data_IF_644437737836
#
_entry.id   IF_644437737836
#
_cell.length_a   1.000
_cell.length_b   1.000
_cell.length_c   1.000
_cell.angle_alpha   90.00
_cell.angle_beta   90.00
_cell.angle_gamma   90.00
#
_symmetry.space_group_name_H-M   'P 1'
#
loop_
_entity.id
_entity.type
_entity.pdbx_description
1 polymer ?
#
# COMPACT_ATOMS: atom_id res chain seq x y z
N UNK A 1 -5.82 7.26 26.13
CA UNK A 1 -4.99 7.33 26.56
C UNK A 1 -4.58 9.26 26.09
N UNK A 2 -4.39 9.96 26.47
CA UNK A 2 -4.48 11.40 26.47
C UNK A 2 -3.38 11.18 24.90
N UNK A 3 -3.48 11.94 24.63
CA UNK A 3 -2.99 12.56 22.82
C UNK A 3 -1.69 12.72 23.39
N UNK A 4 -0.61 12.05 24.07
CA UNK A 4 1.14 12.98 24.61
C UNK A 4 1.30 14.19 23.53
N UNK A 5 1.68 15.06 24.28
CA UNK A 5 2.20 17.23 23.43
C UNK A 5 3.10 16.20 22.80
N UNK A 6 3.11 16.70 21.21
CA UNK A 6 3.95 16.51 20.72
C UNK A 6 5.59 16.85 21.42
N UNK A 7 6.73 16.68 21.59
CA UNK A 7 7.77 17.26 21.96
C UNK A 7 8.00 17.73 21.19
N UNK A 8 9.00 18.92 21.79
CA UNK A 8 9.21 20.59 21.13
C UNK A 8 10.72 19.72 19.73
N UNK A 9 10.93 19.91 18.82
CA UNK A 9 11.62 19.34 17.64
C UNK A 9 13.29 19.87 18.25
N UNK A 10 13.21 21.15 19.10
CA UNK A 10 14.82 21.15 19.29
C UNK A 10 15.38 20.16 20.37
N UNK A 11 14.77 19.37 20.85
CA UNK A 11 14.98 19.03 22.11
C UNK A 11 15.38 17.20 22.14
N UNK A 12 16.55 17.01 22.65
CA UNK A 12 16.89 15.92 22.43
C UNK A 12 16.30 14.99 23.12
N UNK A 13 15.97 13.89 22.21
CA UNK A 13 15.33 12.19 22.65
C UNK A 13 15.38 11.74 23.32
N UNK A 14 15.24 11.35 24.50
CA UNK A 14 15.58 10.26 25.18
C UNK A 14 16.06 8.93 24.99
N UNK A 15 17.49 8.71 25.10
CA UNK A 15 17.56 7.23 24.63
C UNK A 15 17.02 6.01 25.79
N UNK A 16 16.62 4.86 25.44
CA UNK A 16 16.15 3.65 25.81
C UNK A 16 16.96 2.72 25.53
N UNK A 17 17.46 1.23 26.29
CA UNK A 17 17.75 0.43 26.06
C UNK A 17 16.84 0.13 24.84
N UNK A 18 17.82 -1.05 23.98
CA UNK A 18 17.35 -2.04 22.70
C UNK A 18 16.78 -2.76 23.17
N UNK A 19 15.40 -3.26 22.53
CA UNK A 19 14.60 -4.09 22.72
C UNK A 19 15.79 -5.61 22.09
N UNK A 20 15.50 -6.56 23.42
CA UNK A 20 16.30 -8.17 23.22
C UNK A 20 15.36 -8.73 21.91
N UNK A 21 16.01 -8.88 20.76
CA UNK A 21 15.28 -9.28 19.61
C UNK A 21 16.06 -11.03 19.54
N UNK A 22 17.10 -11.25 20.18
CA UNK A 22 17.27 -12.84 20.10
C UNK A 22 16.49 -14.06 20.31
N UNK A 23 16.50 -14.72 18.94
CA UNK A 23 16.00 -15.76 19.17
C UNK A 23 16.81 -17.06 19.19
N UNK A 24 16.53 -18.45 19.59
CA UNK A 24 17.21 -19.55 18.66
C UNK A 24 16.99 -19.87 17.37
N UNK A 25 18.28 -20.19 17.25
CA UNK A 25 18.70 -20.64 15.21
C UNK A 25 17.32 -20.97 14.49
N UNK A 26 17.48 -22.00 15.33
CA UNK A 26 15.90 -22.75 14.63
C UNK A 26 14.76 -22.19 14.28
N UNK A 27 14.20 -21.62 16.03
CA UNK A 27 13.28 -20.75 15.64
C UNK A 27 13.33 -19.43 14.33
N UNK A 28 14.25 -18.88 14.48
CA UNK A 28 14.42 -17.60 13.80
C UNK A 28 14.60 -18.39 12.21
N UNK A 29 14.97 -19.53 12.10
CA UNK A 29 15.15 -19.85 10.85
C UNK A 29 13.75 -20.08 10.55
N UNK A 30 13.07 -20.93 10.95
CA UNK A 30 11.43 -21.39 10.85
C UNK A 30 10.64 -20.24 10.58
N UNK A 31 10.69 -19.15 11.44
CA UNK A 31 10.07 -17.75 11.46
C UNK A 31 10.18 -17.06 10.22
N UNK A 32 11.15 -17.08 9.80
CA UNK A 32 11.70 -16.14 8.59
C UNK A 32 11.18 -17.20 7.23
N UNK A 33 11.23 -18.54 7.15
CA UNK A 33 10.60 -19.61 5.94
C UNK A 33 9.65 -19.36 5.65
N UNK A 34 8.60 -19.20 7.61
CA UNK A 34 6.86 -19.49 7.25
C UNK A 34 6.64 -18.16 6.56
N UNK A 35 7.28 -17.30 7.04
CA UNK A 35 6.70 -15.58 6.50
C UNK A 35 7.52 -15.51 5.09
N UNK A 36 8.31 -16.13 4.32
CA UNK A 36 8.64 -16.38 3.21
C UNK A 36 7.62 -17.17 2.27
N UNK A 37 7.29 -17.94 2.73
CA UNK A 37 6.21 -19.00 2.00
C UNK A 37 5.12 -18.22 1.63
N UNK A 38 4.60 -17.60 2.87
CA UNK A 38 3.56 -16.92 3.04
C UNK A 38 3.24 -16.21 1.89
N UNK A 39 4.22 -14.71 1.82
CA UNK A 39 4.77 -13.85 1.04
C UNK A 39 4.82 -14.07 -0.60
N UNK A 40 5.33 -15.47 -1.07
CA UNK A 40 5.35 -16.14 -2.09
C UNK A 40 4.16 -16.42 -2.95
N UNK A 41 2.93 -16.52 -1.95
CA UNK A 41 1.80 -17.04 -2.18
C UNK A 41 0.79 -15.58 -2.63
N UNK A 42 1.58 -14.32 -2.58
CA UNK A 42 0.49 -12.89 -2.85
C UNK A 42 0.56 -12.77 -3.86
N UNK A 43 -0.43 -12.45 -4.43
CA UNK A 43 -0.40 -11.83 -5.63
C UNK A 43 -1.41 -10.70 -5.76
N UNK A 44 -1.19 -10.26 -6.87
CA UNK A 44 -2.26 -9.00 -7.10
C UNK A 44 -3.54 -9.86 -7.87
N UNK A 45 -4.45 -9.50 -7.30
CA UNK A 45 -5.99 -9.82 -7.00
C UNK A 45 -6.95 -8.49 -7.53
N UNK A 46 -7.54 -8.69 -8.58
CA UNK A 46 -8.40 -7.93 -9.90
C UNK A 46 -9.98 -8.36 -9.21
N UNK A 47 -10.27 -9.32 -9.08
CA UNK A 47 -11.91 -9.99 -8.60
C UNK A 47 -11.97 -10.15 -7.44
N UNK A 48 -12.83 -9.65 -6.80
CA UNK A 48 -13.03 -9.47 -5.09
C UNK A 48 -14.58 -9.75 -5.39
N UNK A 49 -14.57 -10.52 -4.33
CA UNK A 49 -16.13 -10.63 -3.22
C UNK A 49 -15.98 -9.53 -2.41
N UNK A 50 -17.66 -9.55 -2.37
CA UNK A 50 -18.35 -8.58 -1.50
C UNK A 50 -18.48 -9.46 0.08
N UNK A 51 -17.64 -10.33 0.08
CA UNK A 51 -17.49 -10.89 1.70
C UNK A 51 -16.94 -9.58 2.56
N UNK A 52 -17.50 -9.14 3.68
CA UNK A 52 -17.37 -8.30 4.55
C UNK A 52 -15.80 -8.46 4.65
N UNK A 53 -14.91 -7.71 5.41
CA UNK A 53 -13.86 -7.55 5.94
C UNK A 53 -14.13 -7.30 7.50
N UNK A 54 -13.51 -8.17 8.38
CA UNK A 54 -13.50 -8.22 10.15
C UNK A 54 -13.68 -6.77 10.63
N UNK A 55 -13.94 -6.64 11.72
CA UNK A 55 -13.82 -5.15 12.41
C UNK A 55 -12.16 -5.52 12.77
N UNK A 56 -11.49 -4.01 12.66
CA UNK A 56 -10.53 -3.74 13.33
C UNK A 56 -9.39 -4.41 12.63
N UNK A 57 -9.23 -4.98 11.14
CA UNK A 57 -8.28 -5.96 10.53
C UNK A 57 -7.57 -4.73 9.66
N UNK A 58 -8.29 -3.81 9.23
CA UNK A 58 -7.96 -2.93 8.57
C UNK A 58 -6.97 -1.73 9.45
N UNK A 59 -7.50 -1.28 10.82
CA UNK A 59 -7.04 -0.42 11.70
C UNK A 59 -5.40 -1.54 12.04
N UNK A 60 -5.23 -2.69 12.39
CA UNK A 60 -4.53 -3.00 12.89
C UNK A 60 -3.31 -3.34 11.66
N UNK A 61 -3.61 -3.64 10.21
CA UNK A 61 -2.84 -3.74 9.26
C UNK A 61 -2.35 -1.96 9.24
N UNK A 62 -2.90 -0.96 9.05
CA UNK A 62 -2.60 0.40 9.11
C UNK A 62 -1.74 0.43 9.83
N UNK A 63 -1.80 -0.27 11.16
CA UNK A 63 -1.09 0.10 12.29
C UNK A 63 0.25 -0.64 12.11
N UNK A 64 0.21 -1.49 11.96
CA UNK A 64 1.83 -2.51 11.24
C UNK A 64 2.38 -1.47 10.19
N UNK A 65 1.52 -0.96 9.31
CA UNK A 65 2.07 0.05 8.31
C UNK A 65 2.88 1.08 8.97
N UNK A 66 2.35 1.97 9.46
CA UNK A 66 2.66 2.97 10.31
C UNK A 66 3.75 2.43 11.26
N UNK A 67 3.98 1.27 11.94
CA UNK A 67 5.25 0.98 12.01
C UNK A 67 6.62 1.39 11.55
N UNK A 68 6.80 1.11 10.23
CA UNK A 68 7.71 1.54 9.38
C UNK A 68 8.70 2.50 9.99
N UNK A 69 10.27 2.39 9.33
CA UNK A 69 10.96 3.20 9.70
C UNK A 69 10.65 4.64 8.61
N UNK A 70 11.32 5.95 9.50
CA UNK A 70 11.30 6.73 8.19
C UNK A 70 12.09 7.87 8.51
N UNK A 71 12.65 8.62 7.47
CA UNK A 71 13.91 9.10 7.66
C UNK A 71 13.55 10.42 8.83
N UNK A 72 14.66 10.60 9.45
CA UNK A 72 13.93 11.58 10.61
C UNK A 72 13.23 11.32 11.61
N UNK A 73 12.60 9.81 11.58
CA UNK A 73 10.57 9.33 12.06
C UNK A 73 10.01 10.86 11.85
N UNK A 74 9.71 10.87 10.79
CA UNK A 74 8.93 12.14 10.40
C UNK A 74 7.59 11.46 10.32
N UNK A 75 7.44 10.13 9.53
CA UNK A 75 6.27 9.23 9.32
C UNK A 75 5.44 9.72 8.30
N UNK A 76 6.14 10.44 7.20
CA UNK A 76 5.06 10.94 6.07
C UNK A 76 4.17 10.63 5.30
N UNK A 77 3.61 9.81 5.84
CA UNK A 77 2.44 9.01 4.88
C UNK A 77 0.87 9.30 5.88
N UNK A 78 0.08 9.12 5.30
CA UNK A 78 -1.62 9.06 5.73
C UNK A 78 -1.78 8.24 4.87
N UNK A 79 -3.03 7.03 5.60
CA UNK A 79 -3.83 6.08 4.85
C UNK A 79 -5.12 6.92 4.85
N UNK A 80 -6.08 6.65 4.04
CA UNK A 80 -7.83 6.78 4.21
C UNK A 80 -8.09 5.60 4.14
N UNK A 81 -9.13 5.10 4.59
CA UNK A 81 -9.91 3.94 4.03
C UNK A 81 -11.27 4.41 4.22
N UNK A 82 -11.67 4.19 2.89
CA UNK A 82 -13.16 3.93 2.04
C UNK A 82 -13.82 2.72 1.73
N UNK A 83 -14.66 2.53 2.55
CA UNK A 83 -15.64 1.58 2.53
C UNK A 83 -16.96 1.98 1.88
N UNK A 84 -17.35 3.29 1.76
CA UNK A 84 -18.54 4.06 1.24
C UNK A 84 -18.62 3.75 -0.26
N UNK A 85 -19.61 2.78 -0.50
CA UNK A 85 -20.04 2.74 -1.85
C UNK A 85 -20.11 3.78 -2.96
N UNK A 86 -20.91 4.86 -2.78
CA UNK A 86 -20.48 6.07 -3.64
C UNK A 86 -19.72 6.82 -3.63
N UNK A 87 -18.94 6.71 -2.80
CA UNK A 87 -16.80 7.38 -2.58
C UNK A 87 -16.36 6.13 -3.50
N UNK A 88 -16.23 5.16 -3.52
CA UNK A 88 -15.54 4.44 -4.43
C UNK A 88 -16.52 4.05 -5.61
N UNK A 89 -17.35 4.51 -6.17
CA UNK A 89 -18.30 5.17 -7.46
C UNK A 89 -17.60 5.77 -7.94
N UNK A 90 -17.13 7.22 -7.05
CA UNK A 90 -16.60 8.15 -7.75
C UNK A 90 -15.04 8.26 -8.00
N UNK A 91 -14.37 7.52 -6.84
CA UNK A 91 -13.22 6.77 -7.39
C UNK A 91 -12.64 6.22 -8.54
N UNK A 92 -13.71 5.33 -8.63
CA UNK A 92 -13.81 5.10 -9.61
C UNK A 92 -13.68 5.10 -11.16
N UNK A 93 -14.81 6.21 -11.23
CA UNK A 93 -15.34 7.30 -12.56
C UNK A 93 -14.15 8.06 -13.00
N UNK A 94 -13.49 8.69 -11.67
CA UNK A 94 -12.27 10.28 -12.31
C UNK A 94 -10.85 8.62 -12.58
N UNK A 95 -10.55 7.83 -11.63
CA UNK A 95 -9.35 6.80 -11.94
C UNK A 95 -9.37 6.51 -13.56
N UNK A 96 -10.75 5.48 -13.77
CA UNK A 96 -11.06 5.35 -14.88
C UNK A 96 -10.75 6.57 -16.07
N UNK A 97 -11.06 7.63 -16.04
CA UNK A 97 -10.91 8.99 -16.74
C UNK A 97 -9.65 9.17 -17.41
N UNK A 98 -8.83 9.09 -15.83
CA UNK A 98 -7.54 8.90 -16.16
C UNK A 98 -6.42 7.84 -16.81
N UNK A 99 -7.30 6.83 -16.54
CA UNK A 99 -6.74 5.27 -17.30
C UNK A 99 -6.66 5.45 -19.09
N UNK A 100 -8.20 6.10 -19.49
CA UNK A 100 -8.48 6.45 -21.04
C UNK A 100 -7.48 7.20 -21.33
N UNK A 101 -7.44 7.86 -20.69
CA UNK A 101 -6.20 9.04 -21.30
C UNK A 101 -4.80 8.60 -21.45
N UNK A 102 -4.11 7.89 -20.81
CA UNK A 102 -3.09 6.94 -20.22
C UNK A 102 -3.41 6.09 -21.72
N UNK A 103 -4.14 4.83 -21.29
CA UNK A 103 -4.44 4.06 -22.48
C UNK A 103 -4.18 4.76 -23.97
N UNK A 104 -5.25 5.63 -24.09
CA UNK A 104 -5.28 6.26 -25.87
C UNK A 104 -3.98 7.25 -26.02
N UNK A 105 -3.89 8.13 -25.06
CA UNK A 105 -2.62 8.88 -25.75
C UNK A 105 -1.43 8.99 -24.96
N UNK A 106 -1.11 8.97 -24.11
CA UNK A 106 0.21 8.85 -23.27
C UNK A 106 1.34 7.47 -22.98
N UNK A 107 0.82 6.28 -23.27
CA UNK A 107 1.32 5.08 -23.11
C UNK A 107 2.01 4.96 -24.51
N UNK A 108 2.91 4.12 -24.36
CA UNK A 108 3.96 3.98 -25.24
C UNK A 108 3.18 2.58 -25.84
N UNK A 109 3.58 2.24 -27.19
CA UNK A 109 2.90 0.41 -27.54
C UNK A 109 3.90 -0.30 -26.94
N UNK A 110 5.25 -0.09 -26.40
CA UNK A 110 5.90 -1.32 -25.76
C UNK A 110 5.15 -1.45 -24.38
N UNK A 111 4.93 0.16 -23.61
CA UNK A 111 3.97 -0.27 -22.67
C UNK A 111 2.95 -1.13 -22.31
N UNK A 112 2.16 -0.44 -23.33
CA UNK A 112 0.71 -0.90 -24.12
C UNK A 112 1.20 -2.49 -24.06
N UNK A 113 2.11 -3.47 -24.36
CA UNK A 113 2.19 -4.45 -24.20
C UNK A 113 2.34 -5.38 -23.25
N UNK A 114 3.08 -4.59 -22.43
CA UNK A 114 3.69 -5.25 -21.00
C UNK A 114 2.50 -5.12 -20.36
N UNK A 115 1.17 -3.91 -20.66
CA UNK A 115 0.20 -4.39 -19.89
C UNK A 115 -0.82 -5.00 -20.38
N UNK A 116 -1.08 -5.28 -21.63
CA UNK A 116 -2.04 -6.78 -22.02
C UNK A 116 -1.25 -7.85 -21.50
N UNK A 117 0.06 -8.07 -21.48
CA UNK A 117 0.12 -9.84 -20.47
C UNK A 117 -0.31 -9.96 -19.32
N UNK A 118 -0.47 -8.81 -18.05
CA UNK A 118 -0.93 -8.20 -17.02
C UNK A 118 -2.29 -8.94 -17.04
N UNK A 119 -3.38 -8.67 -18.28
CA UNK A 119 -5.02 -8.82 -18.46
C UNK A 119 -5.46 -7.10 -18.02
N UNK A 120 -4.97 -5.79 -18.05
CA UNK A 120 -5.36 -4.98 -17.65
C UNK A 120 -5.86 -3.91 -18.66
N UNK A 121 -6.61 -3.14 -18.47
CA UNK A 121 -6.99 -2.09 -19.50
C UNK A 121 -7.48 -0.95 -18.93
N UNK A 122 -8.31 0.40 -19.28
CA UNK A 122 -8.67 1.09 -18.83
C UNK A 122 -9.91 1.17 -17.34
N UNK A 123 -10.79 -0.24 -17.43
CA UNK A 123 -11.72 -0.42 -17.04
C UNK A 123 -11.05 -1.17 -15.48
N UNK A 124 -11.77 -0.23 -14.56
CA UNK A 124 -11.35 -0.75 -12.84
C UNK A 124 -12.24 -0.96 -12.35
N UNK A 125 -13.02 -1.87 -12.12
CA UNK A 125 -14.17 -2.66 -11.87
C UNK A 125 -13.53 -3.33 -10.32
N UNK A 126 -12.65 -3.68 -10.10
CA UNK A 126 -12.21 -3.78 -8.55
C UNK A 126 -12.24 -2.39 -7.82
N UNK A 127 -12.29 -1.00 -8.50
CA UNK A 127 -12.29 -0.49 -7.20
C UNK A 127 -13.88 -0.31 -6.76
N UNK A 128 -14.62 -0.92 -7.20
CA UNK A 128 -15.98 -1.09 -6.36
C UNK A 128 -16.71 -2.23 -5.58
N UNK A 129 -15.77 -3.58 -6.99
CA UNK A 129 -16.14 -4.55 -6.48
C UNK A 129 -15.50 -5.03 -4.70
N UNK A 130 -14.13 -4.37 -4.43
CA UNK A 130 -13.31 -4.25 -3.16
C UNK A 130 -14.51 -3.82 -2.34
N UNK A 131 -14.52 -4.40 -1.05
CA UNK A 131 -15.31 -3.80 -0.32
C UNK A 131 -14.61 -2.73 0.64
N UNK A 132 -13.25 -2.34 0.73
CA UNK A 132 -12.47 -1.38 1.34
C UNK A 132 -11.50 -0.80 -0.05
N UNK A 133 -11.09 0.15 -0.28
CA UNK A 133 -10.38 0.69 -0.40
C UNK A 133 -9.20 1.60 0.32
N UNK A 134 -8.18 1.55 -0.08
CA UNK A 134 -7.09 2.32 0.65
C UNK A 134 -6.36 2.84 0.38
N UNK A 135 -6.52 4.11 0.62
CA UNK A 135 -5.85 5.37 -0.15
C UNK A 135 -4.51 5.84 0.70
N UNK A 136 -3.47 5.77 -0.26
CA UNK A 136 -2.50 6.06 0.46
C UNK A 136 -1.57 7.47 0.15
N UNK A 137 -1.47 8.79 1.20
CA UNK A 137 -0.43 9.89 0.70
C UNK A 137 0.47 10.18 1.59
N UNK A 138 1.43 10.81 0.34
CA UNK A 138 3.19 11.09 1.15
C UNK A 138 2.18 12.71 1.91
N UNK A 139 2.88 12.59 2.72
CA UNK A 139 2.66 14.20 3.23
C UNK A 139 3.92 14.80 3.07
N UNK A 140 3.61 15.61 2.02
CA UNK A 140 5.21 16.92 2.12
C UNK A 140 5.35 17.92 3.27
N UNK A 141 4.66 18.49 3.98
CA UNK A 141 4.85 19.42 4.92
C UNK A 141 3.84 19.02 6.25
N UNK A 142 3.97 18.90 7.23
CA UNK A 142 3.48 18.75 8.18
C UNK A 142 3.94 18.78 9.79
N UNK A 143 3.19 18.94 10.91
CA UNK A 143 4.32 19.59 12.26
C UNK A 143 4.97 19.77 12.79
N UNK A 144 5.65 18.09 12.18
CA UNK A 144 6.90 18.01 12.73
C UNK A 144 8.20 17.95 11.55
N UNK A 145 7.77 18.50 10.33
CA UNK A 145 9.07 18.78 9.82
C UNK A 145 8.35 19.49 8.45
N UNK A 146 8.74 20.37 8.61
CA UNK A 146 8.32 21.58 7.06
C UNK A 146 8.97 21.43 5.63
N UNK A 147 9.98 20.40 5.74
CA UNK A 147 10.85 20.02 4.48
C UNK A 147 11.46 18.07 5.22
N UNK A 148 10.45 17.57 4.86
CA UNK A 148 10.62 16.10 5.05
C UNK A 148 11.22 15.38 4.28
N UNK A 149 12.22 14.79 4.21
CA UNK A 149 13.15 13.86 2.85
C UNK A 149 12.97 12.87 3.58
N UNK A 150 13.42 12.36 1.94
CA UNK A 150 13.02 10.31 1.78
C UNK A 150 11.63 9.67 2.47
N UNK A 151 10.56 10.97 1.88
CA UNK A 151 9.10 10.95 1.89
C UNK A 151 8.48 9.49 0.69
N UNK A 152 8.86 9.17 -0.05
CA UNK A 152 8.78 8.12 -1.11
C UNK A 152 8.98 7.06 -0.61
N UNK A 153 10.38 7.05 -0.22
CA UNK A 153 11.31 5.71 0.20
C UNK A 153 10.52 5.29 1.81
N UNK A 154 9.97 6.14 2.31
CA UNK A 154 9.30 5.86 3.90
C UNK A 154 8.12 5.35 3.69
N UNK A 155 7.31 5.90 2.36
CA UNK A 155 5.98 5.74 2.33
C UNK A 155 5.82 4.17 1.66
N UNK A 156 7.02 4.38 0.90
CA UNK A 156 7.09 2.42 0.29
C UNK A 156 7.13 1.40 1.12
N UNK A 157 8.14 1.84 2.29
CA UNK A 157 8.04 1.06 3.57
C UNK A 157 6.97 0.53 4.09
N UNK A 158 6.09 1.59 4.25
CA UNK A 158 5.23 1.33 4.68
C UNK A 158 4.11 0.82 4.14
N UNK A 159 4.22 0.97 3.02
CA UNK A 159 2.88 0.38 2.03
C UNK A 159 3.39 -1.38 1.85
N UNK A 160 5.09 -1.89 1.95
CA UNK A 160 5.25 -2.64 2.24
C UNK A 160 5.24 -3.66 3.37
N UNK A 161 4.92 -3.23 4.42
CA UNK A 161 4.25 -3.27 5.84
C UNK A 161 2.32 -3.92 5.68
N UNK A 162 1.94 -2.97 5.10
CA UNK A 162 0.60 -2.58 4.74
C UNK A 162 0.15 -4.15 3.98
N UNK A 163 0.89 -3.95 2.88
CA UNK A 163 0.79 -5.15 2.07
C UNK A 163 0.71 -7.09 2.56
N UNK A 164 1.70 -6.69 3.42
CA UNK A 164 2.20 -8.26 4.34
C UNK A 164 1.24 -8.43 5.33
N UNK A 165 0.96 -7.67 6.28
CA UNK A 165 -0.29 -7.49 7.52
C UNK A 165 -1.59 -7.80 6.58
N UNK A 166 -2.44 -7.20 5.37
CA UNK A 166 -3.46 -7.80 4.89
C UNK A 166 -3.41 -9.24 4.49
N UNK A 167 -1.94 -9.66 3.67
CA UNK A 167 -1.79 -10.60 3.22
C UNK A 167 -1.76 -11.89 4.44
N UNK A 168 -1.35 -11.73 5.63
CA UNK A 168 -1.72 -12.64 6.90
C UNK A 168 -3.13 -12.38 7.26
N UNK A 169 -3.69 -11.21 6.81
CA UNK A 169 -5.40 -11.68 7.61
C UNK A 169 -5.52 -12.66 6.48
N UNK A 170 -5.73 -12.62 5.35
CA UNK A 170 -6.01 -13.87 4.64
C UNK A 170 -6.68 -12.82 3.10
N UNK A 171 -6.38 -11.50 3.23
CA UNK A 171 -6.92 -10.76 2.05
C UNK A 171 -6.17 -10.27 1.34
N UNK A 172 -6.72 -10.59 -0.17
CA UNK A 172 -6.18 -10.00 -1.14
C UNK A 172 -5.85 -8.75 -1.59
N UNK A 173 -5.25 -8.12 -2.22
CA UNK A 173 -5.04 -6.66 -2.65
C UNK A 173 -4.36 -6.73 -4.04
N UNK A 174 -4.04 -5.35 -4.47
CA UNK A 174 -4.13 -4.83 -5.49
C UNK A 174 -3.25 -2.96 -5.32
N UNK A 175 -2.06 -2.85 -5.91
CA UNK A 175 -1.85 -1.79 -6.09
C UNK A 175 -2.02 -1.20 -7.15
N UNK A 176 -2.85 0.06 -7.20
CA UNK A 176 -3.30 0.98 -8.27
C UNK A 176 -2.69 1.99 -8.35
N UNK A 177 -2.03 2.44 -9.43
CA UNK A 177 -1.54 4.01 -9.32
C UNK A 177 -1.73 4.65 -10.59
N UNK A 178 -3.03 4.93 -10.72
CA UNK A 178 -3.61 5.73 -11.85
C UNK A 178 -2.61 7.64 -11.40
N UNK A 179 -2.41 7.77 -12.87
CA UNK A 179 -1.53 8.87 -12.97
C UNK A 179 -2.09 10.08 -13.75
N UNK A 180 -2.41 11.52 -13.51
CA UNK A 180 -2.54 11.92 -12.22
C UNK A 180 -3.39 11.49 -11.16
N UNK A 181 -2.84 11.81 -9.63
CA UNK A 181 -3.58 11.05 -8.81
C UNK A 181 -4.65 12.25 -7.87
N UNK A 182 -4.12 13.59 -8.36
CA UNK A 182 -5.23 14.78 -7.94
C UNK A 182 -6.56 14.67 -7.68
N UNK A 183 -7.30 13.74 -8.13
CA UNK A 183 -8.37 13.68 -7.97
C UNK A 183 -8.90 13.02 -6.66
N UNK A 184 -7.65 12.38 -5.96
CA UNK A 184 -7.88 11.54 -4.50
C UNK A 184 -8.19 12.63 -4.05
N UNK A 185 -7.18 13.60 -3.81
CA UNK A 185 -7.56 15.00 -2.70
C UNK A 185 -8.84 15.81 -2.89
N UNK A 186 -9.38 15.56 -4.37
CA UNK A 186 -10.53 16.55 -4.32
C UNK A 186 -11.40 15.45 -3.77
N UNK A 187 -11.76 14.38 -4.04
CA UNK A 187 -12.53 13.18 -3.87
C UNK A 187 -12.64 13.36 -2.21
N UNK A 188 -11.44 12.78 -1.63
CA UNK A 188 -11.43 12.34 -0.22
C UNK A 188 -11.09 13.79 0.74
N UNK A 189 -11.29 14.96 0.19
CA UNK A 189 -10.89 16.18 1.24
C UNK A 189 -9.71 16.02 1.80
N UNK A 190 -8.74 16.19 0.88
CA UNK A 190 -7.29 15.75 1.48
C UNK A 190 -6.30 17.31 1.06
N UNK A 191 -5.93 17.68 2.04
CA UNK A 191 -4.93 18.90 1.30
C UNK A 191 -3.93 18.80 0.86
N UNK A 192 -3.26 20.13 -0.17
CA UNK A 192 -2.58 20.38 -1.21
C UNK A 192 -1.31 19.45 -0.39
N UNK A 193 -1.05 19.60 1.03
CA UNK A 193 0.53 19.18 1.32
C UNK A 193 0.30 17.68 1.13
N UNK A 194 -0.35 17.10 1.49
CA UNK A 194 -0.86 15.36 0.63
C UNK A 194 -0.89 15.02 -0.64
N UNK A 195 -0.24 13.79 -1.19
CA UNK A 195 -0.02 13.69 -2.61
C UNK A 195 -0.20 12.18 -2.65
N UNK A 196 -1.29 12.03 -3.39
CA UNK A 196 -1.78 10.11 -4.02
C UNK A 196 -0.44 9.80 -4.65
N UNK A 197 -0.05 8.80 -3.20
CA UNK A 197 0.76 7.81 -3.87
C UNK A 197 0.88 6.54 -4.21
N UNK A 198 -0.77 5.89 -3.80
CA UNK A 198 -1.23 4.70 -4.62
C UNK A 198 -2.65 4.24 -3.73
N UNK A 199 -3.81 3.24 -4.53
CA UNK A 199 -4.20 3.24 -4.18
C UNK A 199 -4.65 1.66 -3.28
N UNK A 200 -5.09 1.27 -2.77
CA UNK A 200 -5.10 -0.03 -2.13
C UNK A 200 -6.39 -0.69 -2.33
N UNK A 201 -7.03 -1.58 -3.64
CA UNK A 201 -8.39 -2.33 -3.18
C UNK A 201 -8.05 -3.55 -2.44
N UNK A 202 -9.03 -4.06 -1.44
CA UNK A 202 -8.80 -4.55 -0.37
C UNK A 202 -9.79 -5.74 -0.16
N UNK A 203 -10.00 -7.01 -0.17
CA UNK A 203 -11.15 -7.98 -0.02
C UNK A 203 -10.77 -9.46 0.00
N UNK A 204 -11.52 -9.94 -0.39
CA UNK A 204 -11.11 -11.44 -0.40
C UNK A 204 -11.32 -11.95 -1.87
N UNK A 205 -10.59 -12.45 -2.78
CA UNK A 205 -10.72 -13.18 -3.99
C UNK A 205 -11.90 -13.82 -4.05
N UNK A 206 -12.77 -13.11 -5.26
CA UNK A 206 -13.89 -13.62 -6.01
C UNK A 206 -13.92 -15.09 -6.24
N UNK A 207 -15.16 -15.62 -6.21
CA UNK A 207 -15.12 -17.34 -6.08
C UNK A 207 -14.17 -17.28 -7.73
N UNK A 208 -13.67 -18.15 -7.97
CA UNK A 208 -13.10 -18.60 -9.38
C UNK A 208 -11.81 -17.41 -9.77
N UNK A 209 -11.72 -16.33 -8.61
CA UNK A 209 -10.81 -15.40 -9.41
C UNK A 209 -9.55 -15.99 -9.27
N UNK A 210 -9.01 -15.54 -10.94
CA UNK A 210 -7.32 -16.06 -11.46
C UNK A 210 -6.77 -14.49 -11.58
N UNK A 211 -5.49 -14.89 -11.51
CA UNK A 211 -4.11 -13.67 -11.55
C UNK A 211 -3.18 -14.18 -12.37
N UNK A 212 -2.20 -13.76 -13.73
CA UNK A 212 -1.62 -13.61 -14.33
C UNK A 212 -0.54 -15.34 -14.07
N UNK A 213 -0.31 -16.10 -14.98
CA UNK A 213 0.76 -16.86 -14.14
C UNK A 213 1.95 -16.52 -14.52
N UNK A 214 2.67 -15.70 -13.34
CA UNK A 214 3.88 -15.07 -13.56
C UNK A 214 5.43 -15.69 -12.67
N UNK A 215 6.08 -16.33 -12.71
CA UNK A 215 7.09 -16.27 -11.88
C UNK A 215 7.88 -14.92 -11.33
N UNK A 216 8.45 -15.25 -10.54
CA UNK A 216 9.39 -14.01 -9.59
C UNK A 216 10.88 -14.53 -9.85
N UNK A 217 11.86 -13.58 -10.12
CA UNK A 217 13.07 -13.79 -10.38
C UNK A 217 13.81 -14.42 -9.26
N UNK A 218 14.59 -15.52 -9.92
CA UNK A 218 15.87 -16.88 -8.76
C UNK A 218 16.04 -16.09 -7.71
N UNK A 219 16.96 -16.32 -6.46
CA UNK A 219 17.46 -15.87 -5.64
C UNK A 219 18.68 -15.53 -6.55
N UNK A 220 19.47 -15.93 -7.18
CA UNK A 220 20.68 -15.20 -7.36
C UNK A 220 20.56 -14.41 -8.59
N UNK A 221 20.00 -13.81 -9.14
CA UNK A 221 18.89 -12.82 -10.18
C UNK A 221 19.43 -11.24 -8.49
N UNK A 222 18.59 -11.62 -7.56
CA UNK A 222 18.75 -10.52 -6.64
C UNK A 222 19.39 -10.35 -5.41
N UNK A 223 19.89 -11.57 -5.08
CA UNK A 223 21.15 -11.59 -4.09
C UNK A 223 22.55 -11.36 -4.89
N UNK A 224 23.46 -10.83 -4.48
CA UNK A 224 25.26 -10.75 -4.58
C UNK A 224 25.53 -11.04 -3.01
N UNK A 225 26.49 -11.77 -3.28
CA UNK A 225 27.29 -12.29 -1.60
C UNK A 225 28.62 -11.70 -2.45
N UNK A 226 29.70 -11.07 -1.28
CA UNK A 226 30.98 -10.80 -1.37
C UNK A 226 31.35 -10.91 0.02
#
# INVERSE_FOLDING_TARGET
MPASNPADPTEPTAFVPAPDLALPDDLARARVAGFTEDLLRRRTVREFSDRPIPDGVLEDAIRAAASAPSGAHVQPWRFVVVTDPEVRSRLRAAAEAEEREFYERRASEEWLAALRRLGTDAEKPFLEDAPALIAVFEVHKGPHSPRPYYVKESVGIAVGFLLAALHQAGLATLTHTPSPMRFLNEILDRPPEERGFLLVPVGYPAPGATVPALDRKPLEEVLVRR
#
